data_IF_516625103294
#
_entry.id   IF_516625103294
#
_cell.length_a   1.000
_cell.length_b   1.000
_cell.length_c   1.000
_cell.angle_alpha   90.00
_cell.angle_beta   90.00
_cell.angle_gamma   90.00
#
_symmetry.space_group_name_H-M   'P 1'
#
loop_
_entity.id
_entity.type
_entity.pdbx_description
1 polymer ?
#
# COMPACT_ATOMS: atom_id res chain seq x y z
N UNK A 1 14.97 2.80 5.99
CA UNK A 1 14.07 2.55 4.46
C UNK A 1 13.64 3.35 3.26
N UNK A 2 13.39 3.15 2.23
CA UNK A 2 13.19 4.15 1.36
C UNK A 2 11.48 3.44 0.61
N UNK A 3 10.57 4.80 0.39
CA UNK A 3 9.95 4.51 -0.42
C UNK A 3 9.50 5.53 -1.28
N UNK A 4 8.14 5.54 -1.97
CA UNK A 4 7.66 6.42 -3.07
C UNK A 4 6.38 7.10 -2.71
N UNK A 5 6.00 8.16 -2.66
CA UNK A 5 4.62 9.08 -3.00
C UNK A 5 4.49 9.17 -4.31
N UNK A 6 3.70 8.54 -4.95
CA UNK A 6 3.07 8.49 -6.13
C UNK A 6 2.35 9.45 -6.20
N UNK A 7 2.29 11.05 -7.08
CA UNK A 7 0.99 11.45 -7.41
C UNK A 7 0.05 10.55 -8.21
N UNK A 8 -0.84 10.88 -8.01
CA UNK A 8 -1.74 9.55 -8.87
C UNK A 8 -3.48 10.75 -8.87
N UNK A 9 -3.63 10.77 -10.42
CA UNK A 9 -5.15 11.56 -10.51
C UNK A 9 -5.92 10.74 -11.63
N UNK A 10 -7.13 11.23 -11.54
CA UNK A 10 -8.11 10.41 -13.18
C UNK A 10 -7.52 10.87 -14.50
N UNK A 11 -6.56 12.43 -14.60
CA UNK A 11 -5.68 12.54 -15.83
C UNK A 11 -4.96 12.90 -15.73
N UNK A 12 -4.25 13.10 -16.80
CA UNK A 12 -2.74 13.61 -16.43
C UNK A 12 -3.02 14.75 -16.94
N UNK A 13 -1.90 15.56 -15.55
CA UNK A 13 -1.46 16.69 -14.94
C UNK A 13 -0.57 17.56 -15.66
N UNK A 14 -0.54 18.71 -15.83
CA UNK A 14 0.70 19.64 -16.51
C UNK A 14 1.58 19.54 -15.11
N UNK A 15 3.29 19.07 -16.15
CA UNK A 15 4.68 18.99 -14.87
C UNK A 15 4.33 19.76 -13.88
N UNK A 16 4.26 21.42 -14.29
CA UNK A 16 4.38 22.10 -13.32
C UNK A 16 3.26 22.60 -11.86
N UNK A 17 2.41 21.22 -12.12
CA UNK A 17 1.39 20.51 -10.67
C UNK A 17 1.68 19.27 -10.56
N UNK A 18 2.91 18.73 -10.62
CA UNK A 18 3.45 17.60 -10.02
C UNK A 18 3.80 18.33 -8.89
N UNK A 19 3.79 17.08 -7.43
CA UNK A 19 4.48 17.31 -6.32
C UNK A 19 5.90 17.19 -6.27
N UNK A 20 5.97 18.07 -5.42
CA UNK A 20 8.09 18.38 -5.13
C UNK A 20 7.64 18.14 -3.55
N UNK A 21 9.03 17.59 -3.52
CA UNK A 21 9.60 17.32 -1.84
C UNK A 21 9.33 18.47 -0.97
N UNK A 22 9.32 19.32 -1.39
CA UNK A 22 9.21 20.65 -0.49
C UNK A 22 7.40 20.60 0.15
N UNK A 23 6.55 20.37 -0.95
CA UNK A 23 5.17 20.06 -0.67
C UNK A 23 4.96 19.34 0.69
N UNK A 24 5.75 18.23 1.34
CA UNK A 24 5.56 17.51 2.45
C UNK A 24 6.22 18.36 3.43
N UNK A 25 7.32 19.38 3.44
CA UNK A 25 7.56 19.81 4.50
C UNK A 25 6.93 20.14 5.21
N UNK A 26 5.63 21.32 4.66
CA UNK A 26 4.80 21.54 5.09
C UNK A 26 3.57 21.60 5.57
N UNK A 27 3.43 19.59 5.60
CA UNK A 27 3.04 18.94 6.30
C UNK A 27 3.45 18.39 7.74
N UNK A 28 2.35 17.45 7.83
CA UNK A 28 2.48 16.81 9.45
C UNK A 28 3.65 15.17 8.91
N UNK A 29 3.91 15.22 7.11
CA UNK A 29 4.07 14.04 6.60
C UNK A 29 5.81 13.71 7.53
N UNK A 30 6.23 14.49 7.39
CA UNK A 30 8.21 14.57 7.78
C UNK A 30 7.73 14.97 8.99
N UNK A 31 8.31 13.75 10.03
CA UNK A 31 8.49 13.85 11.31
C UNK A 31 7.17 13.33 11.84
N UNK A 32 6.19 12.35 11.37
CA UNK A 32 5.36 11.41 11.68
C UNK A 32 5.77 10.18 10.96
N UNK A 33 5.74 10.35 9.85
CA UNK A 33 5.85 8.93 8.81
C UNK A 33 6.95 9.11 8.08
N UNK A 34 7.50 10.28 7.38
CA UNK A 34 9.33 9.89 6.85
C UNK A 34 9.93 11.05 7.67
N UNK A 35 11.28 10.58 7.48
CA UNK A 35 12.57 11.60 8.41
C UNK A 35 12.30 12.84 7.48
N UNK A 36 12.60 11.89 6.09
CA UNK A 36 13.07 13.03 4.94
C UNK A 36 12.63 13.11 3.56
N UNK A 37 11.73 13.67 2.53
CA UNK A 37 11.47 13.10 1.31
C UNK A 37 12.02 14.40 0.26
N UNK A 38 12.59 13.51 -0.74
CA UNK A 38 13.79 14.17 -1.87
C UNK A 38 12.28 13.97 -3.30
N UNK A 39 12.81 14.66 -4.22
CA UNK A 39 12.33 14.56 -5.86
C UNK A 39 13.32 13.19 -6.57
N UNK A 40 11.98 12.27 -6.92
CA UNK A 40 12.31 11.11 -7.22
C UNK A 40 13.40 11.16 -8.61
N UNK A 41 14.40 10.61 -8.66
CA UNK A 41 15.75 11.27 -9.95
C UNK A 41 15.39 10.13 -11.22
N UNK A 42 14.87 9.14 -10.89
CA UNK A 42 14.54 8.04 -11.68
C UNK A 42 13.15 7.61 -11.24
N UNK A 43 12.37 8.31 -12.04
CA UNK A 43 10.69 8.22 -11.78
C UNK A 43 10.43 6.60 -12.74
N UNK A 44 11.06 6.33 -13.76
CA UNK A 44 11.12 5.25 -14.92
C UNK A 44 11.23 3.89 -13.93
N UNK A 45 12.50 3.79 -13.24
CA UNK A 45 12.49 2.69 -12.19
C UNK A 45 11.30 2.60 -11.34
N UNK A 46 10.70 3.63 -10.48
CA UNK A 46 10.20 3.36 -9.52
C UNK A 46 8.75 2.85 -10.19
N UNK A 47 8.30 3.59 -11.45
CA UNK A 47 7.60 3.03 -11.61
C UNK A 47 7.41 1.58 -12.48
N UNK A 48 8.82 1.24 -12.63
CA UNK A 48 8.66 -0.13 -13.21
C UNK A 48 8.58 -1.12 -12.24
N UNK A 49 9.21 -0.11 -11.06
CA UNK A 49 9.01 -1.17 -9.25
C UNK A 49 7.63 -1.16 -8.46
N UNK A 50 7.21 -0.53 -9.48
CA UNK A 50 5.63 -0.72 -8.60
C UNK A 50 4.76 -1.52 -9.64
N UNK A 51 5.25 -1.37 -10.86
CA UNK A 51 4.08 -2.93 -12.08
C UNK A 51 4.94 -3.52 -11.48
N UNK A 52 5.45 -4.03 -10.97
CA UNK A 52 6.08 -5.33 -10.68
C UNK A 52 5.70 -6.00 -9.12
N UNK A 53 5.38 -5.19 -8.55
CA UNK A 53 4.95 -5.15 -6.71
C UNK A 53 3.03 -5.73 -7.12
N UNK A 54 2.45 -4.21 -8.00
CA UNK A 54 0.88 -4.53 -8.74
C UNK A 54 1.13 -6.17 -9.16
N UNK A 55 2.03 -6.47 -10.45
CA UNK A 55 1.88 -7.52 -10.87
C UNK A 55 1.91 -8.83 -9.94
N UNK A 56 2.69 -8.87 -8.66
CA UNK A 56 3.11 -9.86 -7.99
C UNK A 56 1.39 -10.05 -7.08
N UNK A 57 0.40 -8.91 -7.12
CA UNK A 57 -0.66 -8.74 -6.31
C UNK A 57 -2.30 -9.40 -7.08
N UNK A 58 -1.82 -9.24 -8.29
CA UNK A 58 -3.21 -9.51 -9.84
C UNK A 58 -3.80 -8.58 -9.38
N UNK A 59 -3.45 -7.27 -8.79
CA UNK A 59 -4.32 -6.30 -9.27
C UNK A 59 -4.46 -5.52 -10.06
N UNK A 60 -3.32 -4.77 -10.60
CA UNK A 60 -3.08 -3.97 -11.83
C UNK A 60 -2.20 -4.33 -12.46
N UNK A 61 -1.59 -3.19 -13.79
CA UNK A 61 -0.63 -2.89 -14.22
C UNK A 61 -0.47 -1.77 -14.18
N UNK A 62 0.99 -1.39 -14.74
CA UNK A 62 1.22 0.24 -14.91
C UNK A 62 1.43 0.21 -16.60
N UNK A 63 0.98 0.54 -17.41
CA UNK A 63 1.04 1.33 -18.66
C UNK A 63 1.42 2.81 -18.69
N UNK A 64 2.02 3.44 -19.82
CA UNK A 64 2.34 4.54 -20.01
C UNK A 64 2.26 5.46 -19.27
N UNK A 65 2.70 5.30 -17.85
CA UNK A 65 2.74 5.97 -16.59
C UNK A 65 0.86 6.16 -16.06
N UNK A 66 0.25 5.23 -16.57
CA UNK A 66 -0.90 5.06 -15.71
C UNK A 66 -0.85 3.58 -15.04
N UNK A 67 -1.94 3.62 -14.00
CA UNK A 67 -2.24 2.36 -13.42
C UNK A 67 -3.60 2.09 -14.11
N UNK A 68 -3.65 0.64 -14.81
CA UNK A 68 -4.75 -0.05 -14.87
C UNK A 68 -5.17 -1.09 -14.13
N UNK A 69 -6.89 -0.61 -13.46
CA UNK A 69 -7.46 -1.51 -12.68
C UNK A 69 -7.90 -2.80 -13.12
N UNK A 70 -7.63 -4.12 -13.07
CA UNK A 70 -8.44 -4.91 -13.18
C UNK A 70 -9.20 -5.86 -12.70
N UNK A 71 -9.07 -5.27 -11.25
CA UNK A 71 -9.74 -6.42 -10.00
C UNK A 71 -9.57 -5.16 -9.12
N UNK A 72 -11.31 -4.96 -8.01
CA UNK A 72 -10.82 -4.69 -6.18
C UNK A 72 -10.14 -5.62 -5.84
N UNK A 73 -9.37 -4.59 -4.85
CA UNK A 73 -8.90 -5.72 -3.82
C UNK A 73 -9.59 -6.88 -3.28
N UNK A 74 -11.07 -6.80 -2.94
CA UNK A 74 -11.49 -7.92 -2.83
C UNK A 74 -11.85 -9.53 -3.37
N UNK A 75 -11.20 -9.11 -5.01
CA UNK A 75 -11.23 -10.20 -6.08
C UNK A 75 -10.05 -10.62 -6.23
N UNK A 76 -9.12 -10.24 -5.79
CA UNK A 76 -7.88 -10.46 -5.72
C UNK A 76 -7.40 -11.71 -5.12
N UNK A 77 -6.95 -13.18 -6.15
CA UNK A 77 -6.32 -14.03 -5.62
C UNK A 77 -5.38 -14.25 -4.18
N UNK A 78 -4.77 -12.98 -4.16
CA UNK A 78 -3.66 -12.94 -2.84
C UNK A 78 -4.84 -12.29 -1.87
N UNK A 79 -5.40 -11.43 -2.03
CA UNK A 79 -5.92 -10.98 -0.30
C UNK A 79 -7.14 -12.26 -0.17
N UNK A 80 -7.92 -12.56 -1.21
CA UNK A 80 -8.45 -13.66 -1.40
C UNK A 80 -7.76 -14.69 0.20
N UNK A 81 -6.62 -15.17 -0.23
CA UNK A 81 -5.29 -16.18 0.43
C UNK A 81 -5.47 -15.36 1.51
N UNK A 82 -4.79 -14.30 1.99
CA UNK A 82 -4.79 -13.56 3.39
C UNK A 82 -6.17 -13.55 4.16
N UNK A 83 -7.41 -13.84 3.39
CA UNK A 83 -8.21 -13.49 4.29
C UNK A 83 -8.85 -15.17 4.40
N UNK A 84 -8.45 -15.90 3.94
CA UNK A 84 -8.54 -17.16 4.28
C UNK A 84 -8.08 -17.50 5.34
N UNK A 85 -6.65 -17.14 5.41
CA UNK A 85 -5.59 -17.34 6.49
C UNK A 85 -5.90 -16.68 7.74
N UNK A 86 -6.55 -15.39 7.96
CA UNK A 86 -6.68 -14.73 8.73
C UNK A 86 -8.08 -15.70 9.84
N UNK A 87 -8.98 -16.14 8.64
CA UNK A 87 -9.92 -16.62 8.86
C UNK A 87 -10.07 -17.72 9.44
N UNK A 88 -9.01 -18.72 9.49
CA UNK A 88 -8.24 -20.01 9.83
C UNK A 88 -7.89 -19.71 11.31
N UNK A 89 -7.09 -18.79 11.28
CA UNK A 89 -6.40 -18.42 12.64
C UNK A 89 -7.42 -17.89 13.48
N UNK A 90 -8.36 -17.04 13.10
CA UNK A 90 -9.32 -16.76 14.11
C UNK A 90 -9.99 -17.78 14.92
N UNK A 91 -10.53 -18.68 13.36
CA UNK A 91 -11.42 -19.71 14.15
C UNK A 91 -10.58 -20.40 15.21
N UNK A 92 -9.12 -21.07 14.90
CA UNK A 92 -8.13 -21.38 16.02
C UNK A 92 -7.97 -20.75 17.20
N UNK A 93 -7.96 -19.95 17.26
CA UNK A 93 -8.11 -18.99 18.69
C UNK A 93 -9.03 -19.10 19.27
N UNK A 94 -10.62 -19.03 18.27
CA UNK A 94 -12.05 -19.13 19.08
C UNK A 94 -12.06 -20.08 20.20
N UNK A 95 -11.36 -21.52 19.31
CA UNK A 95 -11.63 -22.86 19.91
C UNK A 95 -10.49 -22.79 21.01
N UNK A 96 -9.36 -22.04 21.97
CA UNK A 96 -8.83 -22.57 22.67
C UNK A 96 -8.87 -22.76 23.28
N UNK A 97 -8.65 -23.58 24.55
CA UNK A 97 -9.78 -23.71 25.92
C UNK A 97 -8.76 -23.10 26.80
N UNK A 98 -9.33 -22.48 28.02
CA UNK A 98 -8.69 -21.91 29.15
C UNK A 98 -7.58 -22.73 29.87
N UNK A 99 -7.16 -23.57 29.77
CA UNK A 99 -5.91 -24.42 29.93
C UNK A 99 -4.60 -23.70 29.43
N UNK A 100 -5.11 -24.03 27.74
CA UNK A 100 -4.44 -23.26 26.58
C UNK A 100 -3.69 -22.00 27.12
N UNK A 101 -4.84 -20.93 26.95
CA UNK A 101 -4.37 -19.56 27.66
C UNK A 101 -3.45 -19.98 28.87
N UNK A 102 -3.52 -20.24 29.66
CA UNK A 102 -2.86 -20.23 31.28
C UNK A 102 -1.68 -21.19 30.81
N UNK A 103 -1.51 -22.07 30.36
CA UNK A 103 -0.33 -23.20 29.83
C UNK A 103 0.62 -22.75 28.95
N UNK A 104 -0.02 -22.72 27.85
CA UNK A 104 0.32 -22.50 26.41
C UNK A 104 0.63 -21.21 25.50
N UNK A 105 0.41 -19.90 26.95
CA UNK A 105 1.09 -18.96 26.58
C UNK A 105 1.54 -18.52 25.22
N UNK A 106 2.98 -19.41 24.77
CA UNK A 106 3.62 -18.27 23.62
C UNK A 106 2.54 -19.08 22.91
N UNK A 107 2.72 -20.53 22.29
CA UNK A 107 1.26 -20.59 21.22
C UNK A 107 0.30 -20.05 20.98
N UNK A 108 -0.41 -19.40 21.87
CA UNK A 108 -1.27 -17.84 21.62
C UNK A 108 -0.70 -17.22 21.35
N UNK A 109 0.29 -16.47 21.46
CA UNK A 109 1.09 -15.59 20.98
C UNK A 109 1.82 -15.64 19.43
N UNK A 110 1.69 -16.92 19.22
CA UNK A 110 2.66 -17.13 18.06
C UNK A 110 1.20 -17.08 16.82
N UNK A 111 -0.26 -17.46 17.36
CA UNK A 111 -1.03 -17.57 16.62
C UNK A 111 -1.93 -15.96 16.67
N UNK A 112 -1.46 -15.12 17.87
CA UNK A 112 -1.75 -13.45 17.56
C UNK A 112 -0.84 -13.13 16.46
N UNK A 113 0.46 -13.37 16.63
CA UNK A 113 1.70 -12.62 15.19
C UNK A 113 1.38 -12.82 14.23
N UNK A 114 0.84 -14.10 14.26
CA UNK A 114 0.37 -14.90 12.57
C UNK A 114 -0.80 -13.90 12.14
N UNK A 115 -2.04 -14.20 12.51
CA UNK A 115 -3.18 -13.23 12.36
C UNK A 115 -2.78 -11.61 12.16
N UNK A 116 -2.14 -10.72 12.85
CA UNK A 116 -1.60 -9.90 12.92
C UNK A 116 -1.05 -9.42 10.96
N UNK A 117 0.39 -10.08 11.07
CA UNK A 117 1.11 -10.62 9.43
C UNK A 117 -0.01 -10.27 8.49
N UNK A 118 -1.63 -11.12 8.88
CA UNK A 118 -2.53 -10.92 7.48
C UNK A 118 -2.82 -9.20 7.53
N UNK A 119 -2.22 -8.54 8.17
CA UNK A 119 -3.30 -7.10 8.36
C UNK A 119 -2.06 -6.09 8.15
N UNK A 120 -0.50 -6.90 7.76
CA UNK A 120 0.52 -5.85 7.67
C UNK A 120 0.47 -4.85 5.69
N UNK A 121 0.21 -3.90 5.63
CA UNK A 121 0.37 -3.15 4.31
C UNK A 121 1.53 -4.19 3.50
N UNK A 122 1.15 -4.34 2.37
CA UNK A 122 2.07 -4.98 1.29
C UNK A 122 2.68 -4.40 0.68
N UNK A 123 2.76 -2.71 0.57
CA UNK A 123 3.45 -1.75 -0.30
C UNK A 123 3.60 -0.55 0.91
N UNK A 124 4.69 -0.33 0.89
CA UNK A 124 5.44 1.21 2.15
C UNK A 124 4.96 2.21 1.20
N UNK A 125 4.92 2.38 -0.03
CA UNK A 125 4.56 3.52 -1.03
C UNK A 125 3.04 4.27 -0.47
N UNK A 126 2.82 5.56 -0.41
CA UNK A 126 1.89 6.17 -0.63
C UNK A 126 1.59 6.93 -1.55
N UNK A 127 0.49 7.10 -1.74
CA UNK A 127 -0.45 7.77 -3.09
C UNK A 127 -0.79 10.05 -2.50
N UNK A 128 -0.35 10.44 -3.43
CA UNK A 128 -1.22 11.86 -3.45
C UNK A 128 -2.28 11.55 -4.28
N UNK A 129 -3.26 11.76 -4.12
CA UNK A 129 -4.70 11.53 -4.80
C UNK A 129 -5.12 12.54 -5.14
N UNK A 130 -5.47 13.31 -6.49
CA UNK A 130 -5.33 14.58 -6.95
C UNK A 130 -5.12 15.76 -6.44
N UNK A 131 -3.86 15.74 -5.80
CA UNK A 131 -2.71 16.75 -5.01
C UNK A 131 -3.25 17.34 -4.16
N UNK A 132 -4.33 16.38 -3.51
CA UNK A 132 -5.25 16.81 -1.74
C UNK A 132 -4.87 15.81 -0.72
N UNK A 133 -4.91 14.62 -1.15
CA UNK A 133 -5.28 13.56 -0.35
C UNK A 133 -3.74 12.46 0.03
N UNK A 134 -3.34 12.61 0.89
CA UNK A 134 -2.16 12.04 0.99
C UNK A 134 -3.05 10.87 1.80
N UNK A 135 -2.43 9.09 1.25
CA UNK A 135 -2.81 7.76 1.74
C UNK A 135 -1.89 7.12 1.58
N UNK A 136 -1.68 5.62 2.57
CA UNK A 136 -0.80 4.86 2.01
C UNK A 136 -1.61 4.34 0.88
N UNK A 137 -0.42 3.48 0.09
CA UNK A 137 -1.12 3.22 -1.36
C UNK A 137 -2.35 1.70 -1.38
N UNK A 138 -1.67 0.78 -0.12
CA UNK A 138 -2.85 -0.29 -0.14
C UNK A 138 -4.70 0.53 0.27
N UNK A 139 -4.85 1.63 0.63
CA UNK A 139 -5.88 2.75 0.92
C UNK A 139 -6.52 3.25 -0.07
N UNK A 140 -5.46 3.36 -1.21
CA UNK A 140 -5.74 4.13 -2.85
C UNK A 140 -6.28 2.74 -3.32
N UNK A 141 -5.62 1.62 -3.11
CA UNK A 141 -5.93 0.53 -3.77
C UNK A 141 -6.85 -0.50 -3.69
N UNK A 142 -7.46 0.04 -2.46
CA UNK A 142 -9.14 -0.39 -1.49
C UNK A 142 -10.22 0.44 -2.25
N UNK A 143 -9.98 1.68 -2.26
CA UNK A 143 -10.44 2.83 -3.02
C UNK A 143 -10.93 3.15 -4.47
N UNK A 144 -9.89 1.90 -5.22
CA UNK A 144 -9.65 2.79 -6.73
C UNK A 144 -10.85 1.70 -7.23
N UNK A 145 -11.03 1.82 -8.47
CA UNK A 145 -12.20 1.47 -9.09
C UNK A 145 -11.81 0.57 -10.38
N UNK A 146 -12.75 -0.53 -10.09
CA UNK A 146 -12.22 -1.89 -11.59
C UNK A 146 -12.64 -1.10 -12.36
N UNK A 147 -11.58 -1.48 -14.14
CA UNK A 147 -11.74 -1.16 -14.94
C UNK A 147 -11.47 0.71 -15.27
N UNK A 148 -11.29 1.18 -14.12
CA UNK A 148 -10.91 2.46 -14.33
C UNK A 148 -9.22 2.52 -14.62
N UNK A 149 -8.61 3.73 -15.08
CA UNK A 149 -7.61 4.27 -15.35
C UNK A 149 -7.38 4.93 -14.12
N UNK A 150 -5.58 5.53 -13.73
CA UNK A 150 -5.58 6.80 -13.40
C UNK A 150 -4.25 6.44 -14.06
N UNK A 151 -3.83 8.06 -13.61
CA UNK A 151 -2.10 8.61 -13.94
C UNK A 151 -1.30 8.63 -13.24
N UNK A 152 -0.20 8.31 -13.67
CA UNK A 152 0.82 8.54 -12.74
C UNK A 152 1.53 10.03 -12.86
N UNK A 153 1.48 10.68 -11.99
CA UNK A 153 2.26 12.64 -12.85
C UNK A 153 3.76 12.61 -11.32
N UNK A 154 3.57 13.19 -11.04
CA UNK A 154 4.82 13.32 -10.01
C UNK A 154 5.17 12.14 -9.25
N UNK A 155 6.24 11.96 -8.86
CA UNK A 155 6.66 11.41 -7.99
C UNK A 155 7.89 11.66 -6.77
N UNK A 156 7.34 11.46 -5.79
CA UNK A 156 8.41 11.55 -4.39
C UNK A 156 9.28 10.45 -3.61
N UNK A 157 10.44 10.78 -3.63
CA UNK A 157 11.14 9.35 -2.75
C UNK A 157 11.47 9.85 -1.14
N UNK A 158 10.38 8.90 -0.33
CA UNK A 158 10.72 9.44 1.13
C UNK A 158 11.65 8.20 1.71
N UNK A 159 12.37 8.33 2.97
CA UNK A 159 12.66 7.59 4.10
C UNK A 159 12.09 7.61 5.53
N UNK A 160 12.03 6.37 5.98
CA UNK A 160 11.47 5.71 7.11
C UNK A 160 12.52 5.37 8.13
#
# INVERSE_FOLDING_TARGET
MYANIYQISDSILPQKRWIKSEDFYESNFVGTVADKVEDERNPEESIRTLNERLNKLYLRTVEDNAIAIFASIDRSPYFVKKYKSFRKTANALSRLYYSDYLCNIDKVKDMISEMKQQFCEVLDDYVCFDSEYLMPMDEFLRTAIAGKRYFINGICKFKY
#
